data_IF_586831949987
#
_entry.id   IF_586831949987
#
_cell.length_a   1.000
_cell.length_b   1.000
_cell.length_c   1.000
_cell.angle_alpha   90.00
_cell.angle_beta   90.00
_cell.angle_gamma   90.00
#
_symmetry.space_group_name_H-M   'P 1'
#
loop_
_entity.id
_entity.type
_entity.pdbx_description
1 polymer ?
#
# COMPACT_ATOMS: atom_id res chain seq x y z
N UNK A 1 -16.09 15.01 10.24
CA UNK A 1 -16.66 13.93 9.66
C UNK A 1 -17.20 13.32 10.52
N UNK A 2 -18.29 12.96 10.94
CA UNK A 2 -18.85 11.92 11.06
C UNK A 2 -18.17 10.32 10.72
N UNK A 3 -17.75 9.68 11.85
CA UNK A 3 -17.24 8.76 11.85
C UNK A 3 -18.48 7.50 12.05
N UNK A 4 -18.57 6.91 10.61
CA UNK A 4 -19.93 6.03 10.99
C UNK A 4 -19.59 4.77 10.09
N UNK A 5 -19.76 3.63 11.30
CA UNK A 5 -19.62 1.95 11.17
C UNK A 5 -20.98 1.39 10.96
N UNK A 6 -20.97 0.81 10.08
CA UNK A 6 -22.38 -0.42 9.48
C UNK A 6 -22.29 -1.37 10.26
N UNK A 7 -23.09 -2.22 10.98
CA UNK A 7 -23.45 -3.35 11.47
C UNK A 7 -24.48 -4.29 10.99
N UNK A 8 -24.65 -5.10 10.87
CA UNK A 8 -25.71 -6.42 10.81
C UNK A 8 -26.66 -6.20 11.06
N UNK A 9 -28.01 -5.91 10.32
CA UNK A 9 -29.29 -5.35 11.08
C UNK A 9 -29.50 -6.95 11.71
N UNK A 10 -29.03 -7.81 11.30
CA UNK A 10 -29.70 -9.27 12.20
C UNK A 10 -28.96 -9.21 13.81
N UNK A 11 -28.64 -8.49 14.08
CA UNK A 11 -27.91 -8.04 15.52
C UNK A 11 -29.04 -7.74 16.45
N UNK A 12 -28.83 -8.50 17.55
CA UNK A 12 -29.97 -8.39 18.55
C UNK A 12 -29.16 -6.90 19.26
N UNK A 13 -30.56 -6.32 20.02
CA UNK A 13 -30.12 -4.56 20.68
C UNK A 13 -28.93 -4.67 21.43
N UNK A 14 -28.95 -5.70 22.30
CA UNK A 14 -27.25 -6.05 23.78
C UNK A 14 -26.26 -6.55 22.72
N UNK A 15 -26.68 -7.14 21.96
CA UNK A 15 -24.84 -7.00 20.90
C UNK A 15 -24.71 -5.89 20.28
N UNK A 16 -25.63 -5.22 19.58
CA UNK A 16 -25.35 -3.44 19.31
C UNK A 16 -24.58 -2.91 20.04
N UNK A 17 -25.16 -2.78 21.30
CA UNK A 17 -24.27 -1.51 22.27
C UNK A 17 -23.12 -2.46 22.99
N UNK A 18 -23.11 -3.99 23.22
CA UNK A 18 -21.54 -4.42 23.23
C UNK A 18 -20.71 -4.08 22.36
N UNK A 19 -20.99 -4.15 20.43
CA UNK A 19 -19.70 -3.50 19.79
C UNK A 19 -19.65 -2.37 19.65
N UNK A 20 -20.59 -1.38 19.77
CA UNK A 20 -20.94 -0.08 20.53
C UNK A 20 -19.32 0.57 21.22
N UNK A 21 -19.70 -0.63 22.44
CA UNK A 21 -18.95 -0.33 23.58
C UNK A 21 -17.74 -0.12 23.29
N UNK A 22 -17.36 -1.91 22.55
CA UNK A 22 -15.89 -2.45 21.95
C UNK A 22 -15.40 -1.40 21.17
N UNK A 23 -16.04 -0.72 20.06
CA UNK A 23 -15.76 0.46 18.74
C UNK A 23 -15.09 1.82 20.12
N UNK A 24 -16.13 1.91 21.00
CA UNK A 24 -15.58 2.71 21.81
C UNK A 24 -14.29 3.22 22.86
N UNK A 25 -14.27 1.94 23.18
CA UNK A 25 -12.82 1.77 23.78
C UNK A 25 -11.69 1.92 23.12
N UNK A 26 -11.95 1.28 21.67
CA UNK A 26 -11.08 0.60 20.93
C UNK A 26 -10.09 2.30 19.48
N UNK A 27 -11.00 3.64 19.84
CA UNK A 27 -11.49 4.44 19.01
C UNK A 27 -10.08 4.44 18.10
N UNK A 28 -9.10 4.54 19.47
CA UNK A 28 -7.43 5.00 18.98
C UNK A 28 -6.87 3.94 18.04
N UNK A 29 -7.37 2.68 17.75
CA UNK A 29 -6.49 1.74 17.12
C UNK A 29 -7.26 1.93 15.64
N UNK A 30 -8.46 2.79 14.96
CA UNK A 30 -8.41 2.58 13.86
C UNK A 30 -8.23 4.13 13.48
N UNK A 31 -7.75 3.52 12.04
CA UNK A 31 -7.32 4.68 11.12
C UNK A 31 -8.18 4.94 9.71
N UNK A 32 -8.44 6.61 9.99
CA UNK A 32 -9.64 6.93 9.11
C UNK A 32 -9.00 7.88 8.24
N UNK A 33 -7.75 8.40 8.46
CA UNK A 33 -7.11 9.24 7.22
C UNK A 33 -5.54 8.67 8.17
N UNK A 34 -4.88 9.14 6.66
CA UNK A 34 -3.10 8.64 7.03
C UNK A 34 -2.52 9.52 8.04
N UNK A 35 -2.99 10.37 8.71
CA UNK A 35 -2.45 11.24 9.80
C UNK A 35 -2.59 10.63 11.23
N UNK A 36 -3.75 9.37 10.88
CA UNK A 36 -4.26 8.51 12.06
C UNK A 36 -3.10 7.08 12.40
N UNK A 37 -1.94 7.21 11.64
CA UNK A 37 -1.29 6.31 10.75
C UNK A 37 0.30 6.24 11.29
N UNK A 38 0.19 6.12 12.43
CA UNK A 38 2.36 6.51 12.51
C UNK A 38 3.20 5.34 12.03
N UNK A 39 2.98 4.66 11.43
CA UNK A 39 3.62 3.11 10.34
C UNK A 39 4.11 2.63 11.82
N UNK A 40 4.92 1.34 11.35
CA UNK A 40 5.88 0.46 11.99
C UNK A 40 7.18 1.32 11.99
N UNK A 41 7.94 0.65 13.08
CA UNK A 41 9.39 1.48 13.62
C UNK A 41 10.40 0.76 12.62
N UNK A 42 11.11 0.83 11.91
CA UNK A 42 12.04 0.29 10.86
C UNK A 42 12.51 -1.17 11.59
N UNK A 43 12.93 -0.79 13.15
CA UNK A 43 13.72 -1.95 13.84
C UNK A 43 12.71 -3.03 14.39
N UNK A 44 11.36 -2.63 14.21
CA UNK A 44 10.41 -3.94 14.26
C UNK A 44 10.16 -4.79 12.86
N UNK A 45 10.17 -3.79 11.76
CA UNK A 45 9.66 -4.78 10.27
C UNK A 45 10.32 -3.68 9.40
N UNK A 46 10.94 -3.90 8.41
CA UNK A 46 11.23 -3.22 6.81
C UNK A 46 11.33 -4.01 5.97
N UNK A 47 10.67 -3.45 4.51
CA UNK A 47 10.54 -4.37 3.69
C UNK A 47 12.20 -4.38 2.63
N UNK A 48 12.52 -5.26 2.24
CA UNK A 48 13.47 -5.49 1.81
C UNK A 48 13.30 -6.07 0.33
N UNK A 49 13.58 -5.47 -0.26
CA UNK A 49 13.42 -6.06 -2.27
C UNK A 49 14.61 -7.44 -2.26
N UNK A 50 15.59 -7.62 -1.92
CA UNK A 50 16.61 -8.45 -2.28
C UNK A 50 16.77 -8.88 -3.16
N UNK A 51 17.60 -7.89 -4.31
CA UNK A 51 17.89 -7.60 -5.54
C UNK A 51 19.33 -8.79 -5.58
N UNK A 52 19.40 -9.66 -6.38
CA UNK A 52 20.42 -10.76 -6.49
C UNK A 52 21.49 -9.38 -6.80
N UNK A 53 22.53 -9.63 -6.27
CA UNK A 53 23.81 -8.92 -6.73
C UNK A 53 24.23 -8.58 -7.94
N UNK A 54 24.21 -9.63 -8.65
CA UNK A 54 24.83 -10.05 -10.44
C UNK A 54 23.47 -9.09 -11.06
N UNK A 55 22.40 -8.53 -10.48
CA UNK A 55 21.12 -7.58 -11.45
C UNK A 55 22.05 -6.42 -11.77
N UNK A 56 21.44 -5.80 -13.12
CA UNK A 56 21.93 -4.82 -13.40
C UNK A 56 21.28 -3.72 -13.32
N UNK A 57 21.16 -2.31 -13.00
CA UNK A 57 19.96 -2.01 -13.08
C UNK A 57 19.33 -1.25 -14.46
N UNK A 58 17.89 -1.41 -14.17
CA UNK A 58 16.97 -0.80 -15.54
C UNK A 58 16.10 0.40 -15.48
N UNK A 59 16.69 0.72 -16.68
CA UNK A 59 16.13 2.03 -16.91
C UNK A 59 14.79 2.33 -18.00
N UNK A 60 13.33 2.20 -17.65
CA UNK A 60 12.28 2.46 -18.38
C UNK A 60 12.41 3.42 -19.39
N UNK A 61 12.38 2.96 -20.78
CA UNK A 61 11.92 4.21 -21.59
C UNK A 61 10.74 5.36 -21.25
N UNK A 62 11.21 6.71 -21.04
CA UNK A 62 10.27 7.57 -20.17
C UNK A 62 8.98 7.77 -21.16
N UNK A 63 8.08 7.93 -20.20
CA UNK A 63 6.76 7.69 -21.60
C UNK A 63 5.99 9.33 -21.25
N UNK A 64 5.50 9.37 -22.29
CA UNK A 64 4.51 11.00 -22.48
C UNK A 64 3.14 10.44 -22.23
N UNK A 65 2.71 11.36 -21.50
CA UNK A 65 1.01 11.40 -21.03
C UNK A 65 0.53 12.39 -21.72
N UNK A 66 -0.63 12.25 -22.06
CA UNK A 66 -1.82 13.29 -22.68
C UNK A 66 -1.88 14.57 -20.65
N UNK A 67 -2.00 16.03 -21.36
CA UNK A 67 -2.06 16.63 -20.18
C UNK A 67 -2.81 16.77 -19.23
N UNK A 68 -4.10 16.24 -19.33
CA UNK A 68 -5.20 15.74 -18.52
C UNK A 68 -4.67 14.38 -17.32
N UNK A 69 -3.77 13.55 -17.58
CA UNK A 69 -3.28 12.51 -17.02
C UNK A 69 -2.36 12.93 -16.75
N UNK A 70 -1.74 13.76 -17.07
CA UNK A 70 -0.51 14.30 -16.26
C UNK A 70 -0.78 15.29 -14.69
N UNK A 71 -2.00 16.05 -15.20
CA UNK A 71 -2.67 16.65 -14.00
C UNK A 71 -2.79 15.65 -12.49
N UNK A 72 -3.76 14.31 -13.39
CA UNK A 72 -4.11 13.42 -12.04
C UNK A 72 -3.12 13.09 -11.72
N UNK A 73 -1.30 12.57 -12.39
CA UNK A 73 -0.36 12.16 -11.72
C UNK A 73 0.20 12.88 -10.35
N UNK A 74 -0.09 14.40 -11.15
CA UNK A 74 0.63 14.86 -10.15
C UNK A 74 -0.40 15.46 -9.09
N UNK A 75 -1.72 15.46 -8.84
CA UNK A 75 -2.36 15.45 -7.44
C UNK A 75 -2.24 14.72 -6.83
N UNK A 76 -1.57 13.19 -7.05
CA UNK A 76 -1.49 11.81 -6.45
C UNK A 76 0.03 11.99 -6.03
N UNK A 77 0.95 12.65 -6.59
CA UNK A 77 2.21 12.58 -6.30
C UNK A 77 2.33 13.98 -5.34
N UNK A 78 1.10 14.88 -5.26
CA UNK A 78 1.48 16.04 -4.25
C UNK A 78 0.88 15.67 -3.21
N UNK A 79 0.01 14.62 -3.16
CA UNK A 79 -0.76 13.41 -1.70
C UNK A 79 -0.27 12.89 -0.94
N UNK A 80 0.84 12.34 -1.54
CA UNK A 80 1.91 11.24 -1.26
C UNK A 80 3.29 12.19 -0.70
N UNK A 81 3.73 13.21 -1.28
CA UNK A 81 4.67 14.13 -0.46
C UNK A 81 4.23 14.76 1.03
N UNK A 82 3.21 14.97 0.91
CA UNK A 82 2.26 15.64 1.68
C UNK A 82 2.15 14.56 2.96
N UNK A 83 1.73 13.20 3.24
CA UNK A 83 1.63 12.24 4.20
C UNK A 83 2.90 11.82 3.92
N UNK A 84 4.31 12.03 3.34
CA UNK A 84 5.58 11.32 3.43
C UNK A 84 5.93 10.19 3.29
N UNK A 85 5.08 9.71 2.13
CA UNK A 85 5.10 8.50 1.68
C UNK A 85 5.98 8.33 0.96
N UNK A 86 6.39 9.34 0.02
CA UNK A 86 7.30 9.69 -1.23
C UNK A 86 8.58 10.54 -0.76
N UNK A 87 9.71 10.56 -1.66
CA UNK A 87 10.60 11.94 -1.19
C UNK A 87 10.89 11.93 -2.66
N UNK A 88 11.59 13.19 -2.78
CA UNK A 88 12.03 13.45 -4.23
C UNK A 88 13.48 13.09 -3.92
N UNK A 89 14.62 12.63 -5.50
CA UNK A 89 15.69 12.30 -5.55
C UNK A 89 16.18 13.06 -6.74
N UNK A 90 17.56 12.80 -6.76
CA UNK A 90 18.34 13.60 -7.60
C UNK A 90 19.12 12.45 -8.56
N UNK A 91 19.59 11.36 -8.10
CA UNK A 91 20.29 10.49 -8.79
C UNK A 91 19.59 9.04 -8.95
N UNK A 92 19.45 8.18 -10.08
CA UNK A 92 19.11 7.14 -10.05
C UNK A 92 20.04 5.82 -10.33
N UNK A 93 19.87 4.82 -10.10
CA UNK A 93 20.25 3.69 -10.47
C UNK A 93 19.15 2.89 -11.29
N UNK A 94 17.83 2.59 -11.03
CA UNK A 94 16.50 2.31 -11.38
C UNK A 94 15.73 3.01 -12.02
N UNK A 95 14.93 2.86 -12.68
CA UNK A 95 13.94 4.19 -13.45
C UNK A 95 12.66 2.93 -13.84
N UNK A 96 11.70 3.42 -13.25
CA UNK A 96 9.97 3.27 -13.45
C UNK A 96 9.56 4.11 -13.86
N UNK A 97 8.25 3.78 -14.99
CA UNK A 97 7.45 4.56 -15.15
C UNK A 97 6.27 4.89 -14.27
N UNK A 98 5.53 5.89 -14.00
CA UNK A 98 3.92 5.68 -13.90
C UNK A 98 2.97 5.59 -14.68
N UNK A 99 2.04 4.06 -14.04
CA UNK A 99 1.10 4.21 -15.02
C UNK A 99 -0.68 4.24 -14.30
N UNK A 100 -1.46 5.03 -15.39
CA UNK A 100 -2.34 5.37 -14.79
C UNK A 100 -3.97 4.98 -15.43
N UNK A 101 -4.70 4.35 -14.39
CA UNK A 101 -5.65 3.12 -14.80
C UNK A 101 -7.03 3.57 -14.19
N UNK A 102 -8.00 3.75 -15.22
CA UNK A 102 -9.09 3.63 -14.16
C UNK A 102 -10.39 3.01 -13.64
N UNK A 103 -10.69 3.48 -12.88
CA UNK A 103 -11.21 2.77 -11.69
C UNK A 103 -12.97 2.44 -12.56
N UNK A 104 -13.81 1.63 -12.02
CA UNK A 104 -15.01 0.94 -12.35
C UNK A 104 -15.51 2.23 -12.03
N UNK A 105 -15.50 3.24 -11.03
CA UNK A 105 -15.91 4.38 -10.48
C UNK A 105 -16.12 5.66 -10.74
N UNK A 106 -15.01 5.61 -12.13
CA UNK A 106 -15.20 6.37 -12.88
C UNK A 106 -13.60 7.30 -12.28
N UNK A 107 -13.01 6.96 -11.23
CA UNK A 107 -12.35 7.66 -10.88
C UNK A 107 -10.62 6.89 -11.15
N UNK A 108 -9.34 7.67 -10.96
CA UNK A 108 -8.32 7.27 -11.04
C UNK A 108 -7.47 6.56 -10.31
N UNK A 109 -6.49 5.66 -10.86
CA UNK A 109 -5.63 5.14 -10.15
C UNK A 109 -4.07 5.21 -10.65
N UNK A 110 -3.33 5.68 -10.11
CA UNK A 110 -1.83 6.42 -10.10
C UNK A 110 -1.05 4.88 -9.48
N UNK A 111 -0.33 4.40 -10.11
CA UNK A 111 0.62 3.58 -10.02
C UNK A 111 2.01 3.37 -10.99
N UNK A 112 2.73 2.65 -10.34
CA UNK A 112 4.41 2.51 -10.77
C UNK A 112 4.49 1.08 -11.03
N UNK A 113 4.86 1.38 -12.61
CA UNK A 113 5.17 -0.08 -13.09
C UNK A 113 6.66 -0.71 -12.47
N UNK A 114 6.55 -1.62 -11.97
CA UNK A 114 7.75 -2.29 -11.08
C UNK A 114 8.56 -3.59 -12.02
N UNK A 115 7.89 -3.74 -13.32
CA UNK A 115 7.81 -5.22 -13.74
C UNK A 115 9.41 -5.35 -13.95
N UNK A 116 10.20 -4.68 -14.26
CA UNK A 116 12.00 -4.95 -14.50
C UNK A 116 12.26 -4.77 -13.11
N UNK A 117 11.96 -4.37 -12.41
CA UNK A 117 12.49 -4.44 -10.46
C UNK A 117 11.88 -5.60 -9.66
N UNK A 118 10.75 -5.83 -10.16
CA UNK A 118 10.34 -7.54 -9.80
C UNK A 118 10.83 -8.32 -10.50
N UNK A 119 11.42 -8.47 -11.83
CA UNK A 119 12.05 -10.11 -12.46
C UNK A 119 13.39 -9.62 -11.74
N UNK A 120 14.31 -8.87 -11.10
CA UNK A 120 15.56 -9.19 -10.17
C UNK A 120 15.65 -9.43 -8.93
N UNK A 121 14.44 -9.72 -8.37
CA UNK A 121 14.33 -9.93 -6.93
C UNK A 121 13.77 -11.31 -6.62
N UNK A 122 13.93 -12.46 -5.71
CA UNK A 122 13.06 -13.37 -5.58
C UNK A 122 11.37 -13.33 -5.61
N UNK A 123 10.69 -14.12 -6.40
CA UNK A 123 9.59 -14.13 -6.15
C UNK A 123 9.11 -14.42 -4.85
N UNK A 124 8.25 -13.74 -3.83
CA UNK A 124 7.19 -14.54 -2.42
C UNK A 124 6.91 -15.63 -3.14
N UNK A 125 7.79 -16.70 -1.88
CA UNK A 125 6.97 -17.88 -2.10
C UNK A 125 6.31 -18.14 -1.39
N UNK A 126 5.73 -17.32 0.11
CA UNK A 126 4.60 -17.55 0.88
C UNK A 126 3.08 -18.06 0.15
N UNK A 127 2.97 -18.89 0.60
CA UNK A 127 1.68 -19.29 0.67
C UNK A 127 0.12 -18.44 0.90
N UNK A 128 -0.67 -18.87 -0.37
CA UNK A 128 -2.25 -17.88 -0.14
C UNK A 128 -2.33 -18.88 1.27
N UNK A 129 -3.55 -18.00 2.02
CA UNK A 129 -4.30 -18.95 2.46
C UNK A 129 -5.10 -19.88 2.03
N UNK A 130 -5.21 -21.07 2.07
CA UNK A 130 -6.68 -21.70 1.71
C UNK A 130 -8.00 -21.35 1.97
N UNK A 131 -8.57 -20.81 1.30
CA UNK A 131 -9.97 -20.69 1.48
C UNK A 131 -10.67 -21.54 1.92
N UNK A 132 -10.78 -22.73 2.13
CA UNK A 132 -11.35 -23.87 2.49
C UNK A 132 -11.18 -23.43 3.82
N UNK A 133 -9.88 -23.57 4.40
CA UNK A 133 -9.59 -23.74 6.10
C UNK A 133 -10.36 -22.27 6.63
N UNK A 134 -9.94 -21.50 5.90
CA UNK A 134 -10.31 -20.26 6.27
C UNK A 134 -12.33 -19.97 6.89
N UNK A 135 -12.79 -20.53 5.95
CA UNK A 135 -14.17 -21.16 5.81
C UNK A 135 -14.30 -21.70 6.81
N UNK A 136 -13.68 -22.74 7.40
CA UNK A 136 -13.62 -24.34 8.24
C UNK A 136 -13.75 -23.11 9.53
N UNK A 137 -12.58 -22.49 9.53
CA UNK A 137 -12.36 -21.95 11.23
C UNK A 137 -13.43 -21.23 11.54
N UNK A 138 -13.93 -20.23 10.75
CA UNK A 138 -15.02 -19.34 11.03
C UNK A 138 -16.22 -19.69 11.02
N UNK A 139 -16.81 -20.80 10.43
CA UNK A 139 -18.21 -21.83 10.30
C UNK A 139 -18.81 -21.75 11.75
N UNK A 140 -17.84 -22.16 12.95
CA UNK A 140 -18.85 -21.95 14.15
C UNK A 140 -19.01 -20.78 14.87
N UNK A 141 -18.63 -19.83 14.32
CA UNK A 141 -18.81 -18.60 15.05
C UNK A 141 -20.16 -17.67 14.97
N UNK A 142 -20.95 -17.53 15.89
CA UNK A 142 -22.37 -16.94 15.47
C UNK A 142 -22.35 -15.02 14.45
N UNK A 143 -20.79 -14.74 14.88
CA UNK A 143 -20.91 -13.48 14.48
C UNK A 143 -19.31 -13.26 13.99
N UNK A 144 -18.92 -12.80 13.08
CA UNK A 144 -17.95 -12.65 12.21
C UNK A 144 -17.41 -10.78 11.97
N UNK A 145 -16.33 -10.87 12.09
CA UNK A 145 -16.20 -8.75 11.93
C UNK A 145 -15.21 -9.41 10.50
N UNK A 146 -15.17 -8.35 9.86
CA UNK A 146 -14.53 -7.84 8.76
C UNK A 146 -13.22 -6.25 9.21
N UNK A 147 -12.25 -6.43 9.58
CA UNK A 147 -11.36 -5.28 9.86
C UNK A 147 -10.17 -5.63 8.44
N UNK A 148 -10.22 -4.39 7.81
CA UNK A 148 -9.14 -4.21 6.61
C UNK A 148 -8.41 -3.20 7.36
N UNK A 149 -7.31 -3.32 6.76
CA UNK A 149 -6.14 -2.42 7.37
C UNK A 149 -6.06 -1.74 6.00
N UNK A 150 -6.61 -0.19 6.74
CA UNK A 150 -6.06 1.47 6.02
C UNK A 150 -4.52 1.54 5.40
N UNK A 151 -4.44 0.80 4.47
CA UNK A 151 -3.54 1.52 3.78
C UNK A 151 -2.44 0.40 4.17
N UNK A 152 -2.39 -0.42 4.62
CA UNK A 152 -1.39 -1.42 5.73
C UNK A 152 -0.04 -1.33 5.15
N UNK A 153 0.38 -1.42 3.63
CA UNK A 153 1.84 -1.37 3.13
C UNK A 153 2.15 -0.47 3.24
N UNK A 154 1.36 1.02 3.09
CA UNK A 154 2.12 2.26 3.66
C UNK A 154 2.77 2.69 5.08
N UNK A 155 1.87 1.51 5.85
CA UNK A 155 2.89 1.40 7.38
C UNK A 155 4.03 0.43 7.46
N UNK A 156 4.80 -0.14 6.60
CA UNK A 156 5.92 -0.72 6.44
C UNK A 156 6.89 0.08 5.99
N UNK A 157 7.87 0.44 6.83
CA UNK A 157 8.88 1.33 6.34
C UNK A 157 9.96 0.62 5.29
N UNK A 158 10.19 1.21 3.81
CA UNK A 158 11.27 0.63 3.36
C UNK A 158 12.47 0.38 3.80
N UNK A 159 13.47 -0.69 3.32
CA UNK A 159 14.75 -0.73 4.02
C UNK A 159 15.42 0.07 3.24
N UNK A 160 15.93 1.15 4.05
CA UNK A 160 16.79 2.94 3.34
C UNK A 160 17.38 2.25 2.24
N UNK A 161 18.17 1.44 2.12
CA UNK A 161 19.04 1.62 0.61
C UNK A 161 18.41 0.69 -0.63
N UNK A 162 17.06 0.19 -0.08
CA UNK A 162 16.17 -0.61 -1.37
C UNK A 162 15.25 0.82 -1.61
N UNK A 163 15.59 2.03 -1.11
CA UNK A 163 14.20 3.02 -1.23
C UNK A 163 14.49 3.81 -2.97
N UNK A 164 15.68 3.71 -2.97
CA UNK A 164 15.87 4.51 -4.45
C UNK A 164 16.18 3.65 -5.41
N UNK A 165 15.85 2.36 -5.22
CA UNK A 165 15.56 1.08 -6.31
C UNK A 165 13.75 1.33 -6.66
N UNK A 166 13.64 1.87 -6.13
CA UNK A 166 11.77 2.20 -6.32
C UNK A 166 11.58 3.70 -7.12
N UNK A 167 12.84 4.04 -7.61
CA UNK A 167 12.76 5.78 -8.43
C UNK A 167 11.95 5.31 -9.18
N UNK A 168 10.33 6.45 -9.39
CA UNK A 168 9.66 6.46 -10.38
C UNK A 168 9.74 8.08 -10.89
N UNK A 169 9.31 7.87 -12.73
CA UNK A 169 9.86 9.80 -13.40
C UNK A 169 8.45 10.12 -13.24
N UNK A 170 8.46 11.67 -13.23
CA UNK A 170 6.91 11.97 -13.08
C UNK A 170 7.56 13.43 -13.98
N UNK A 171 6.41 14.31 -14.58
CA UNK A 171 7.35 15.70 -15.06
C UNK A 171 8.15 16.16 -13.90
N UNK A 172 7.49 16.64 -12.95
CA UNK A 172 8.41 17.75 -12.08
C UNK A 172 9.43 16.90 -11.26
N UNK A 173 10.19 15.66 -11.60
CA UNK A 173 11.33 15.47 -11.05
C UNK A 173 10.84 13.49 -11.02
N UNK A 174 12.12 13.32 -10.17
CA UNK A 174 12.44 11.56 -9.36
C UNK A 174 11.70 11.83 -8.14
N UNK A 175 11.17 10.32 -8.06
CA UNK A 175 10.73 10.53 -6.56
C UNK A 175 10.82 8.61 -6.14
N UNK A 176 10.97 8.39 -5.18
CA UNK A 176 11.16 7.15 -4.66
C UNK A 176 10.12 7.02 -3.46
N UNK A 177 9.75 5.75 -2.87
CA UNK A 177 8.98 5.63 -2.02
C UNK A 177 9.61 5.00 -0.49
N UNK A 178 9.48 5.81 0.05
CA UNK A 178 10.20 5.51 1.82
C UNK A 178 9.15 4.32 2.54
N UNK A 179 8.15 4.29 2.05
CA UNK A 179 7.61 2.92 2.48
C UNK A 179 6.78 2.10 1.34
N UNK A 180 6.62 0.66 1.60
CA UNK A 180 6.43 -0.71 1.02
C UNK A 180 5.13 -0.31 0.32
N UNK A 181 5.24 -0.33 -1.45
CA UNK A 181 4.24 0.64 -2.21
C UNK A 181 3.80 -0.51 -2.84
N UNK A 182 2.32 -0.57 -3.19
CA UNK A 182 1.79 -1.43 -3.97
C UNK A 182 2.47 -1.95 -5.58
N UNK A 183 2.26 -2.69 -6.11
CA UNK A 183 2.83 -3.04 -7.42
C UNK A 183 4.71 -4.37 -7.19
N UNK A 184 5.16 -3.97 -6.20
CA UNK A 184 6.20 -5.15 -5.86
C UNK A 184 5.78 -6.38 -5.57
N UNK A 185 6.36 -7.45 -5.95
CA UNK A 185 5.57 -9.13 -6.37
C UNK A 185 5.97 -9.85 -5.06
N UNK A 186 6.84 -9.20 -3.89
CA UNK A 186 6.97 -10.17 -2.60
C UNK A 186 7.16 -8.95 -1.23
N UNK A 187 5.47 -8.04 -1.16
CA UNK A 187 5.30 -7.45 -0.56
C UNK A 187 4.45 -8.41 0.47
N UNK A 188 4.01 -9.33 0.12
CA UNK A 188 3.36 -10.99 0.81
C UNK A 188 4.69 -11.67 2.05
N UNK A 189 5.73 -11.49 1.55
CA UNK A 189 6.81 -12.31 2.52
C UNK A 189 6.64 -11.06 4.00
N UNK A 190 6.70 -9.59 3.43
CA UNK A 190 6.78 -8.85 5.27
C UNK A 190 5.45 -8.39 5.64
N UNK A 191 4.55 -8.51 4.78
CA UNK A 191 3.41 -7.83 5.36
C UNK A 191 2.00 -9.60 6.19
#
# INVERSE_FOLDING_TARGET
MDQITYSSSLLAQDELELLGNMFQCNKDIFAWTHSDMPGIYPVVASHELNILLTSQPVWQKIRRFHPNRQKIIQTEIDKLLAIRLIRKVKYLDWLANVVVVPKKDGRWRVCVNYINLNDVYPKNSFPLPRIDQIVDAIARHGIISFLDAFSGYHQIPMFQPDEEKTVFVTLKGLYCYRVMSFGLNNVGATY
#
